data_IF_028834620377
#
_entry.id   IF_028834620377
#
_cell.length_a   1.000
_cell.length_b   1.000
_cell.length_c   1.000
_cell.angle_alpha   90.00
_cell.angle_beta   90.00
_cell.angle_gamma   90.00
#
_symmetry.space_group_name_H-M   'P 1'
#
loop_
_entity.id
_entity.type
_entity.pdbx_description
1 polymer ?
#
# COMPACT_ATOMS: atom_id res chain seq x y z
N UNK A 1 10.28 -10.34 -9.76
CA UNK A 1 8.84 -9.82 -9.99
C UNK A 1 9.02 -8.35 -11.39
N UNK A 2 10.29 -8.03 -11.40
CA UNK A 2 10.60 -7.75 -12.70
C UNK A 2 9.82 -7.12 -14.17
N UNK A 3 9.30 -6.53 -14.61
CA UNK A 3 8.01 -6.08 -15.83
C UNK A 3 7.15 -6.51 -15.42
N UNK A 4 6.40 -6.60 -14.14
CA UNK A 4 4.90 -6.93 -13.97
C UNK A 4 4.36 -5.63 -13.33
N UNK A 5 3.31 -5.17 -14.40
CA UNK A 5 2.22 -4.23 -14.13
C UNK A 5 1.88 -4.96 -12.45
N UNK A 6 2.01 -4.26 -11.29
CA UNK A 6 1.37 -4.28 -10.25
C UNK A 6 0.48 -3.09 -9.71
N UNK A 7 -0.55 -3.51 -8.96
CA UNK A 7 -1.42 -2.56 -7.95
C UNK A 7 -0.93 -3.05 -6.54
N UNK A 8 -1.32 -2.00 -5.54
CA UNK A 8 -1.32 -2.37 -4.44
C UNK A 8 -3.02 -1.26 -3.96
N UNK A 9 -3.30 -2.31 -2.86
CA UNK A 9 -4.76 -1.50 -2.57
C UNK A 9 -4.76 -1.93 -0.99
N UNK A 10 -4.83 -0.03 -0.50
CA UNK A 10 -4.93 -0.48 1.28
C UNK A 10 -6.39 -0.51 1.46
N UNK A 11 -6.82 -1.00 2.43
CA UNK A 11 -8.23 -1.17 2.64
C UNK A 11 -8.36 -0.99 4.39
N UNK A 12 -9.47 -0.49 4.77
CA UNK A 12 -9.74 -1.14 6.65
C UNK A 12 -10.09 -2.61 7.09
N UNK A 13 -11.21 -3.27 5.95
CA UNK A 13 -10.83 -4.69 6.49
C UNK A 13 -10.99 -5.56 4.94
N UNK A 14 -10.83 -6.96 5.14
CA UNK A 14 -10.52 -7.70 4.12
C UNK A 14 -11.44 -7.35 3.22
N UNK A 15 -12.74 -7.63 3.75
CA UNK A 15 -14.22 -7.66 3.14
C UNK A 15 -14.48 -6.42 2.39
N UNK A 16 -14.11 -4.82 2.45
CA UNK A 16 -14.49 -3.54 2.07
C UNK A 16 -14.15 -4.04 0.83
N UNK A 17 -15.13 -3.72 -0.14
CA UNK A 17 -15.33 -3.70 -1.33
C UNK A 17 -14.54 -2.86 -2.13
N UNK A 18 -14.07 -1.91 -1.83
CA UNK A 18 -13.45 0.01 -2.07
C UNK A 18 -12.34 0.02 -1.36
N UNK A 19 -11.38 0.26 -1.92
CA UNK A 19 -10.06 0.21 -1.16
C UNK A 19 -10.07 2.15 -0.52
N UNK A 20 -9.27 2.03 0.48
CA UNK A 20 -9.21 3.64 0.58
C UNK A 20 -8.31 4.56 -0.22
N UNK A 21 -7.07 3.65 -1.01
CA UNK A 21 -6.42 4.20 -2.23
C UNK A 21 -5.52 2.83 -2.80
N UNK A 22 -5.59 3.45 -3.79
CA UNK A 22 -5.27 2.23 -4.69
C UNK A 22 -3.71 3.17 -5.11
N UNK A 23 -2.74 2.03 -6.09
CA UNK A 23 -1.63 2.25 -6.83
C UNK A 23 -0.84 1.41 -7.68
N UNK A 24 -0.70 2.06 -8.92
CA UNK A 24 0.04 1.29 -9.86
C UNK A 24 1.62 1.31 -9.76
N UNK A 25 2.54 0.14 -10.16
CA UNK A 25 3.78 0.25 -10.32
C UNK A 25 3.71 0.74 -12.03
N UNK A 26 4.73 1.45 -12.31
CA UNK A 26 5.04 1.74 -13.65
C UNK A 26 4.55 2.82 -14.06
N UNK A 27 3.82 3.98 -13.34
CA UNK A 27 3.45 5.60 -13.50
C UNK A 27 3.76 6.34 -12.47
N UNK A 28 5.26 6.20 -11.86
CA UNK A 28 5.52 7.17 -10.61
C UNK A 28 5.87 6.46 -9.25
N UNK A 29 5.74 4.99 -9.71
CA UNK A 29 6.05 4.29 -8.21
C UNK A 29 6.93 2.83 -8.72
N UNK A 30 8.45 3.22 -8.51
CA UNK A 30 9.01 2.03 -8.35
C UNK A 30 9.47 1.19 -7.28
N UNK A 31 9.58 -0.08 -7.72
CA UNK A 31 9.94 -0.81 -6.63
C UNK A 31 11.18 -1.04 -6.50
N UNK A 32 12.02 -0.16 -5.71
CA UNK A 32 13.06 0.04 -5.19
C UNK A 32 13.71 -0.64 -4.14
N UNK A 33 14.69 -1.04 -4.17
CA UNK A 33 15.82 -1.73 -3.15
C UNK A 33 14.93 -3.31 -2.96
N UNK A 34 14.61 -4.04 -3.85
CA UNK A 34 14.60 -5.17 -3.65
C UNK A 34 15.35 -6.24 -3.79
N UNK A 35 16.72 -5.70 -3.45
CA UNK A 35 17.95 -6.26 -3.00
C UNK A 35 18.56 -7.35 -2.39
N UNK A 36 16.90 -7.38 -0.88
CA UNK A 36 17.10 -8.22 0.71
C UNK A 36 15.94 -8.71 0.00
N UNK A 37 14.64 -8.74 -0.60
CA UNK A 37 13.72 -9.31 -0.15
C UNK A 37 12.72 -8.40 0.12
N UNK A 38 13.04 -7.44 0.32
CA UNK A 38 12.07 -5.92 1.02
C UNK A 38 11.60 -5.32 -0.26
N UNK A 39 10.33 -4.89 0.07
CA UNK A 39 9.17 -3.88 -0.61
C UNK A 39 8.90 -2.63 0.28
N UNK A 40 9.48 -1.67 -0.32
CA UNK A 40 9.04 -0.21 0.20
C UNK A 40 8.28 0.09 -0.62
N UNK A 41 7.26 0.34 0.04
CA UNK A 41 5.95 1.57 -0.63
C UNK A 41 5.98 3.16 0.28
N UNK A 42 5.91 4.23 -0.81
CA UNK A 42 5.82 5.39 -0.34
C UNK A 42 4.42 5.78 -0.28
N UNK A 43 4.36 6.13 0.49
CA UNK A 43 3.09 6.88 0.61
C UNK A 43 3.28 8.53 0.67
N UNK A 44 2.35 9.32 0.13
CA UNK A 44 2.66 10.64 0.01
C UNK A 44 1.57 11.39 1.41
N UNK A 45 2.03 12.28 1.10
CA UNK A 45 1.46 13.63 2.94
C UNK A 45 -0.45 13.26 2.65
N UNK A 46 -0.95 13.34 1.39
CA UNK A 46 -2.06 13.00 0.70
C UNK A 46 -2.53 12.30 0.77
N UNK A 47 -1.88 11.06 0.72
CA UNK A 47 -2.50 9.86 1.22
C UNK A 47 -2.69 9.83 2.45
N UNK A 48 -1.87 10.21 3.47
CA UNK A 48 -1.36 9.61 4.65
C UNK A 48 -2.98 10.15 5.10
N UNK A 49 -3.47 11.28 5.00
CA UNK A 49 -5.10 11.82 5.32
C UNK A 49 -6.01 10.70 5.54
N UNK A 50 -6.02 9.44 4.66
CA UNK A 50 -6.93 8.45 3.99
C UNK A 50 -6.86 7.66 5.14
N UNK A 51 -5.85 7.56 6.52
CA UNK A 51 -5.90 7.19 7.43
C UNK A 51 -6.72 7.64 8.38
N UNK A 52 -7.66 7.62 8.62
CA UNK A 52 -8.64 8.36 9.69
C UNK A 52 -8.35 8.20 11.01
N UNK A 53 -7.94 7.14 11.19
CA UNK A 53 -8.03 6.70 12.42
C UNK A 53 -6.53 5.54 12.43
N UNK A 54 -5.71 6.03 13.99
CA UNK A 54 -4.81 5.00 14.24
C UNK A 54 -5.52 3.61 14.08
N UNK A 55 -4.80 2.27 13.68
CA UNK A 55 -5.78 1.21 13.84
C UNK A 55 -4.89 -0.06 12.80
N UNK A 56 -5.64 -1.31 12.85
CA UNK A 56 -5.06 -2.48 11.62
C UNK A 56 -5.95 -2.03 10.69
N UNK A 57 -5.07 -2.27 9.45
CA UNK A 57 -5.86 -1.97 7.75
C UNK A 57 -4.99 -3.22 7.36
N UNK A 58 -5.70 -3.48 6.38
CA UNK A 58 -5.58 -4.48 5.26
C UNK A 58 -4.80 -3.94 3.78
N UNK A 59 -3.38 -4.51 3.48
CA UNK A 59 -2.99 -4.05 2.39
C UNK A 59 -2.73 -5.74 0.98
N UNK A 60 -3.22 -5.28 0.50
CA UNK A 60 -2.83 -6.22 -0.84
C UNK A 60 -1.57 -5.66 -1.91
N UNK A 61 -1.30 -6.73 -2.18
CA UNK A 61 -0.38 -6.37 -3.63
C UNK A 61 -0.71 -7.53 -4.71
N UNK A 62 -1.37 -6.90 -5.91
CA UNK A 62 -1.69 -7.51 -7.00
C UNK A 62 -0.89 -7.70 -8.30
N UNK A 63 -0.82 -8.43 -9.19
CA UNK A 63 -0.12 -8.26 -10.29
C UNK A 63 -1.01 -8.55 -11.28
N UNK A 64 -1.37 -7.78 -11.87
CA UNK A 64 -2.86 -7.62 -13.39
C UNK A 64 -2.33 -7.18 -13.98
N UNK A 65 -1.13 -8.55 -14.69
CA UNK A 65 -0.38 -8.76 -16.28
C UNK A 65 -1.93 -9.07 -16.88
N UNK A 66 -2.02 -8.36 -18.20
CA UNK A 66 -2.93 -9.14 -19.27
C UNK A 66 -4.00 -9.73 -18.70
N UNK A 67 -5.27 -9.16 -17.82
CA UNK A 67 -6.57 -9.30 -17.94
C UNK A 67 -6.30 -10.61 -16.90
N UNK A 68 -5.70 -10.98 -16.00
CA UNK A 68 -5.89 -11.81 -15.25
C UNK A 68 -4.86 -10.58 -13.67
N UNK A 69 -6.03 -11.33 -12.74
CA UNK A 69 -5.63 -10.22 -11.50
C UNK A 69 -5.47 -11.75 -10.73
N UNK A 70 -4.45 -11.40 -10.02
CA UNK A 70 -3.53 -12.61 -8.81
C UNK A 70 -2.87 -12.07 -7.82
N UNK A 71 -3.60 -12.15 -6.58
CA UNK A 71 -2.93 -11.51 -5.37
C UNK A 71 -1.78 -12.12 -4.97
N UNK A 72 -0.78 -11.49 -4.73
CA UNK A 72 0.59 -11.74 -5.17
C UNK A 72 0.99 -11.43 -3.08
N UNK A 73 0.85 -10.79 -2.20
CA UNK A 73 1.06 -10.77 -1.45
C UNK A 73 -0.63 -10.03 0.14
N UNK A 74 -0.79 -10.82 0.91
CA UNK A 74 -2.06 -10.22 1.69
C UNK A 74 -1.64 -10.33 2.88
N UNK A 75 -1.79 -8.77 3.49
CA UNK A 75 -1.35 -8.89 4.94
C UNK A 75 -2.14 -7.32 5.86
N UNK A 76 -2.14 -7.53 7.34
CA UNK A 76 -2.56 -7.16 8.02
C UNK A 76 -1.46 -5.73 8.31
N UNK A 77 -1.44 -4.26 8.08
CA UNK A 77 -0.80 -3.22 8.37
C UNK A 77 -1.40 -2.65 9.58
N UNK A 78 -0.77 -1.88 10.87
CA UNK A 78 -0.65 -1.49 11.87
C UNK A 78 -0.29 0.24 11.59
N UNK A 79 -1.57 1.15 11.16
CA UNK A 79 -1.18 2.53 11.40
C UNK A 79 -1.04 3.22 12.63
N UNK A 80 -0.19 4.11 13.05
CA UNK A 80 -0.18 5.00 14.26
C UNK A 80 0.60 6.58 14.17
N UNK A 81 0.06 7.23 15.00
CA UNK A 81 -0.11 9.16 14.24
C UNK A 81 1.66 8.58 14.79
N UNK A 82 1.96 10.00 14.17
CA UNK A 82 3.17 10.41 14.80
C UNK A 82 2.77 11.19 16.04
N UNK A 83 3.67 11.00 17.24
CA UNK A 83 3.73 11.95 18.16
C UNK A 83 3.72 13.42 17.88
N UNK A 84 2.46 13.82 18.72
CA UNK A 84 2.33 15.31 18.08
C UNK A 84 3.66 16.14 18.58
N UNK A 85 4.58 16.64 18.18
CA UNK A 85 5.78 17.75 18.75
C UNK A 85 4.73 18.73 19.56
N UNK A 86 5.39 18.23 21.06
CA UNK A 86 4.62 19.04 22.13
C UNK A 86 4.82 20.69 21.41
N UNK A 87 4.26 21.48 21.88
CA UNK A 87 4.28 22.95 21.59
C UNK A 87 5.36 23.58 22.01
N UNK A 88 6.98 23.65 21.11
CA UNK A 88 7.50 24.71 21.35
C UNK A 88 7.15 25.94 22.50
#
# INVERSE_FOLDING_TARGET
LTGKALRADFRRKADDAAALFSFTVGSGITIDNATDGELTVAITAAESTLFDDEGEYIWDLWNIQSGEEEPLIVGEVKVKRAPSEAPA
#
